data_IF_119333674886
#
_entry.id   IF_119333674886
#
_cell.length_a   1.000
_cell.length_b   1.000
_cell.length_c   1.000
_cell.angle_alpha   90.00
_cell.angle_beta   90.00
_cell.angle_gamma   90.00
#
_symmetry.space_group_name_H-M   'P 1'
#
loop_
_entity.id
_entity.type
_entity.pdbx_description
1 polymer ?
#
# COMPACT_ATOMS: atom_id res chain seq x y z
N UNK A 1 -11.27 -1.15 40.21
CA UNK A 1 -10.00 -0.48 40.67
C UNK A 1 -10.36 0.49 39.65
N UNK A 2 -10.27 1.60 40.42
CA UNK A 2 -10.52 3.51 39.98
C UNK A 2 -9.74 3.70 38.98
N UNK A 3 -9.78 4.48 38.10
CA UNK A 3 -8.18 4.72 37.15
C UNK A 3 -7.65 5.55 37.94
N UNK A 4 -6.77 5.85 37.87
CA UNK A 4 -5.51 6.77 38.37
C UNK A 4 -5.55 7.92 37.94
N UNK A 5 -6.09 9.35 38.52
CA UNK A 5 -5.90 10.54 36.98
C UNK A 5 -4.72 11.10 37.43
N UNK A 6 -4.23 12.47 36.80
CA UNK A 6 -3.25 13.23 36.98
C UNK A 6 -3.83 13.99 38.17
N UNK A 7 -4.96 14.32 38.42
CA UNK A 7 -5.39 14.84 39.64
C UNK A 7 -5.59 14.52 40.75
N UNK A 8 -5.13 13.12 40.61
CA UNK A 8 -4.95 12.23 42.18
C UNK A 8 -3.29 12.60 42.27
N UNK A 9 -2.47 12.15 41.09
CA UNK A 9 -1.10 12.36 41.13
C UNK A 9 -0.91 13.91 42.13
N UNK A 10 -1.47 14.77 41.34
CA UNK A 10 -1.02 16.53 41.81
C UNK A 10 -1.34 16.10 42.78
N UNK A 11 -2.37 15.71 43.76
CA UNK A 11 -2.93 15.85 45.34
C UNK A 11 -1.68 15.05 45.85
N UNK A 12 -1.22 13.97 45.80
CA UNK A 12 -0.23 12.93 46.05
C UNK A 12 0.89 13.74 46.07
N UNK A 13 1.42 14.22 45.36
CA UNK A 13 2.80 15.12 45.28
C UNK A 13 2.89 16.55 45.95
N UNK A 14 1.06 17.01 46.41
CA UNK A 14 1.30 18.23 46.66
C UNK A 14 1.19 19.20 46.06
N UNK A 15 1.11 19.05 44.34
CA UNK A 15 1.23 20.14 43.65
C UNK A 15 0.35 20.26 42.70
N UNK A 16 0.62 21.45 41.84
CA UNK A 16 -0.58 21.73 40.79
C UNK A 16 -0.50 20.53 39.85
N UNK A 17 -1.66 20.13 38.95
CA UNK A 17 -1.50 19.97 37.53
C UNK A 17 -0.52 19.88 36.49
N UNK A 18 -0.81 21.51 36.49
CA UNK A 18 0.31 21.95 35.64
C UNK A 18 1.97 21.64 35.60
N UNK A 19 2.34 21.41 37.27
CA UNK A 19 3.21 20.34 37.86
C UNK A 19 3.98 19.75 37.71
N UNK A 20 3.34 18.69 37.70
CA UNK A 20 2.45 17.09 37.27
C UNK A 20 2.76 16.97 35.49
N UNK A 21 2.10 17.80 34.96
CA UNK A 21 1.96 18.02 33.31
C UNK A 21 3.65 18.33 32.82
N UNK A 22 4.44 19.40 33.72
CA UNK A 22 5.72 19.87 33.13
C UNK A 22 6.39 19.02 33.86
N UNK A 23 6.52 18.09 34.94
CA UNK A 23 7.35 16.87 35.34
C UNK A 23 7.49 15.88 34.10
N UNK A 24 6.42 15.43 33.77
CA UNK A 24 5.83 14.58 32.78
C UNK A 24 6.75 14.88 31.51
N UNK A 25 6.36 15.73 31.12
CA UNK A 25 6.87 16.63 29.76
C UNK A 25 8.60 16.95 30.06
N UNK A 26 9.44 17.09 30.84
CA UNK A 26 10.45 17.26 31.21
C UNK A 26 11.09 18.50 30.79
N UNK A 27 10.30 19.67 30.96
CA UNK A 27 9.74 21.09 30.72
C UNK A 27 11.00 21.86 31.92
N UNK A 28 11.96 22.72 30.73
CA UNK A 28 13.23 23.17 31.47
C UNK A 28 13.10 23.61 32.59
N UNK A 29 11.54 24.43 33.10
CA UNK A 29 11.32 25.26 34.35
C UNK A 29 11.17 24.23 35.19
N UNK A 30 11.34 23.46 35.84
CA UNK A 30 10.79 22.57 36.79
C UNK A 30 12.10 21.61 37.74
N UNK A 31 11.55 22.45 38.87
CA UNK A 31 12.52 22.15 40.14
C UNK A 31 13.47 20.60 39.77
N UNK A 32 14.79 20.47 39.48
CA UNK A 32 14.79 18.96 39.53
C UNK A 32 14.31 17.91 40.71
N UNK A 33 14.69 18.43 41.94
CA UNK A 33 13.57 17.71 42.77
C UNK A 33 12.19 17.45 43.09
N UNK A 34 11.69 18.42 42.35
CA UNK A 34 9.83 18.36 42.76
C UNK A 34 9.73 16.98 41.41
N UNK A 35 10.72 17.83 40.64
CA UNK A 35 10.24 16.35 39.12
C UNK A 35 10.94 14.87 39.86
N UNK A 36 11.71 14.45 39.86
CA UNK A 36 12.46 13.41 41.02
C UNK A 36 11.30 12.84 41.27
N UNK A 37 10.79 13.67 42.79
CA UNK A 37 9.63 13.24 43.49
C UNK A 37 8.20 12.89 42.36
N UNK A 38 7.94 13.55 41.51
CA UNK A 38 6.39 13.15 40.90
C UNK A 38 6.75 12.01 40.30
N UNK A 39 7.70 11.88 39.62
CA UNK A 39 8.28 10.86 38.23
C UNK A 39 8.18 9.21 39.56
N UNK A 40 8.85 9.38 40.39
CA UNK A 40 8.72 8.31 41.37
C UNK A 40 7.43 7.96 41.71
N UNK A 41 6.30 9.12 42.13
CA UNK A 41 4.96 9.07 42.75
C UNK A 41 4.09 7.96 41.86
N UNK A 42 4.22 8.53 40.64
CA UNK A 42 4.15 8.09 38.66
C UNK A 42 4.40 6.39 39.07
N UNK A 43 5.54 6.21 39.32
CA UNK A 43 6.05 4.88 38.75
C UNK A 43 5.47 4.19 40.07
N UNK A 44 5.34 4.67 41.38
CA UNK A 44 4.86 3.83 42.83
C UNK A 44 3.55 3.38 42.19
N UNK A 45 2.83 4.30 41.96
CA UNK A 45 0.95 4.21 41.56
C UNK A 45 0.50 3.35 40.03
N UNK A 46 1.84 3.47 39.11
CA UNK A 46 1.48 2.44 37.51
C UNK A 46 0.23 4.03 37.16
N UNK A 47 0.37 4.76 37.12
CA UNK A 47 0.09 6.01 36.46
C UNK A 47 0.84 6.32 35.10
N UNK A 48 -0.08 6.04 33.97
CA UNK A 48 0.02 5.77 32.46
C UNK A 48 -0.86 7.15 32.01
N UNK A 49 0.02 8.49 31.84
CA UNK A 49 0.13 9.09 31.28
C UNK A 49 -1.17 9.63 30.10
N UNK A 50 -2.66 9.80 30.02
CA UNK A 50 -3.51 9.74 29.21
C UNK A 50 -3.34 10.66 27.77
N UNK A 51 -2.20 10.23 27.06
CA UNK A 51 -2.13 11.29 25.66
C UNK A 51 -3.57 11.40 24.83
N UNK A 52 -4.56 10.86 25.01
CA UNK A 52 -5.26 11.41 24.27
C UNK A 52 -6.51 12.99 24.77
N UNK A 53 -5.84 12.67 26.15
CA UNK A 53 -6.40 13.96 26.96
C UNK A 53 -5.36 15.19 26.79
N UNK A 54 -4.19 14.69 26.37
CA UNK A 54 -3.26 15.61 26.13
C UNK A 54 -3.09 16.34 24.35
N UNK A 55 -3.92 14.97 23.38
CA UNK A 55 -3.71 15.41 22.29
C UNK A 55 -5.10 16.24 22.22
N UNK A 56 -6.06 16.44 22.88
CA UNK A 56 -6.83 17.42 23.02
C UNK A 56 -7.05 18.60 23.70
N UNK A 57 -5.24 19.04 24.14
CA UNK A 57 -5.30 20.19 24.39
C UNK A 57 -4.02 20.90 24.05
N UNK A 58 -3.85 19.91 22.62
CA UNK A 58 -2.55 20.42 21.82
C UNK A 58 -3.59 20.78 20.35
N UNK A 59 -3.38 22.36 20.26
CA UNK A 59 -4.12 22.73 19.23
C UNK A 59 -3.37 22.68 17.74
N UNK A 60 -2.35 22.02 18.00
CA UNK A 60 -1.45 21.50 16.32
C UNK A 60 -1.21 19.72 16.74
N UNK A 61 -2.27 18.69 17.02
CA UNK A 61 -1.74 17.33 16.61
C UNK A 61 -1.08 17.23 15.48
N UNK A 62 -0.44 17.15 14.87
CA UNK A 62 0.08 17.04 13.62
C UNK A 62 -0.08 15.68 12.94
N UNK A 63 -1.10 15.26 12.30
CA UNK A 63 -1.50 13.88 12.04
C UNK A 63 -1.98 13.70 10.79
N UNK A 64 -1.04 12.73 10.48
CA UNK A 64 -1.24 11.85 8.62
C UNK A 64 -2.34 10.78 9.26
N UNK A 65 -3.27 10.20 8.20
CA UNK A 65 -3.82 9.09 7.62
C UNK A 65 -2.98 8.54 6.95
N UNK A 66 -3.60 7.11 6.85
CA UNK A 66 -3.22 6.03 5.59
C UNK A 66 -4.39 5.65 5.84
N UNK A 67 -5.13 5.91 4.77
CA UNK A 67 -5.79 4.82 4.27
C UNK A 67 -5.73 3.56 3.64
N UNK A 68 -5.56 2.36 4.01
CA UNK A 68 -5.30 1.02 3.11
C UNK A 68 -6.52 0.19 2.67
N UNK A 69 -7.12 0.57 1.18
CA UNK A 69 -7.57 -0.69 0.66
C UNK A 69 -7.05 -1.98 0.15
N UNK A 70 -7.69 -2.68 0.48
CA UNK A 70 -6.97 -4.38 0.70
C UNK A 70 -6.43 -4.39 1.61
N UNK A 71 -6.85 -5.02 2.74
CA UNK A 71 -5.96 -5.86 4.11
C UNK A 71 -4.82 -6.39 3.31
N UNK A 72 -5.12 -7.39 2.87
CA UNK A 72 -4.35 -8.81 2.65
C UNK A 72 -3.38 -8.85 1.61
N UNK A 73 -3.20 -7.37 1.21
CA UNK A 73 -1.96 -7.51 0.16
C UNK A 73 -0.49 -6.94 1.03
N UNK A 74 0.28 -7.91 1.48
CA UNK A 74 1.48 -7.46 2.09
C UNK A 74 2.32 -6.96 2.07
N UNK A 75 2.45 -6.64 0.31
CA UNK A 75 2.92 -5.26 -0.55
C UNK A 75 2.94 -4.28 0.62
N UNK A 76 1.98 -3.78 1.14
CA UNK A 76 2.00 -2.76 1.57
C UNK A 76 2.18 -2.38 2.97
N UNK A 77 2.79 -3.70 3.50
CA UNK A 77 3.63 -3.72 4.49
C UNK A 77 5.07 -3.12 5.12
N UNK A 78 5.97 -3.06 3.80
CA UNK A 78 7.25 -2.68 3.74
C UNK A 78 6.69 -1.29 3.48
N UNK A 79 5.50 -0.34 2.80
CA UNK A 79 5.31 0.91 2.73
C UNK A 79 5.45 1.80 4.04
N UNK A 80 3.90 0.53 4.46
CA UNK A 80 3.45 1.51 6.20
C UNK A 80 4.89 1.22 7.09
N UNK A 81 5.55 0.40 7.19
CA UNK A 81 6.98 0.73 7.99
C UNK A 81 7.34 1.84 7.74
N UNK A 82 8.08 1.92 6.89
CA UNK A 82 8.75 3.25 6.12
C UNK A 82 8.31 4.33 5.98
N UNK A 83 7.04 4.58 5.62
CA UNK A 83 5.55 5.71 6.24
C UNK A 83 5.95 6.11 7.46
N UNK A 84 5.73 5.17 8.42
CA UNK A 84 5.50 5.10 10.16
C UNK A 84 6.88 5.71 10.72
N UNK A 85 8.32 5.26 9.86
CA UNK A 85 9.58 6.15 10.15
C UNK A 85 9.76 7.31 9.78
N UNK A 86 9.39 7.91 8.71
CA UNK A 86 9.49 8.53 7.93
C UNK A 86 8.52 9.80 8.82
N UNK A 87 7.46 9.74 9.18
CA UNK A 87 6.61 10.43 9.93
C UNK A 87 6.57 10.66 11.08
N UNK A 88 7.55 9.78 12.15
CA UNK A 88 7.87 10.03 13.38
C UNK A 88 9.10 10.98 13.55
N UNK A 89 10.02 10.81 12.70
CA UNK A 89 11.86 11.34 12.41
C UNK A 89 10.90 13.11 12.36
N UNK A 90 9.54 13.09 11.67
CA UNK A 90 8.97 14.96 10.83
C UNK A 90 8.02 14.76 12.49
N UNK A 91 7.80 14.19 13.17
CA UNK A 91 7.36 14.43 14.92
C UNK A 91 5.78 14.22 13.92
N UNK A 92 5.13 13.68 13.22
CA UNK A 92 3.37 13.66 12.76
C UNK A 92 3.07 12.54 13.66
N UNK A 93 1.77 12.17 14.36
CA UNK A 93 1.54 10.94 14.38
C UNK A 93 0.65 10.27 13.31
N UNK A 94 0.74 9.38 13.16
CA UNK A 94 0.15 8.13 12.03
C UNK A 94 -1.02 7.54 12.46
N UNK A 95 -1.81 7.58 11.93
CA UNK A 95 -3.44 7.33 12.13
C UNK A 95 -3.65 6.29 10.40
N UNK A 96 -3.81 4.53 11.05
CA UNK A 96 -3.42 3.56 10.28
C UNK A 96 -5.02 3.68 9.73
N UNK A 97 -5.89 3.64 9.03
CA UNK A 97 -7.60 2.93 8.58
C UNK A 97 -7.47 2.00 7.62
N UNK A 98 -7.58 0.88 8.06
CA UNK A 98 -8.36 -0.10 6.79
C UNK A 98 -9.46 0.61 6.18
N UNK A 99 -9.72 0.18 4.98
CA UNK A 99 -10.91 0.43 4.22
C UNK A 99 -11.25 -0.80 3.55
N UNK A 100 -12.26 -1.31 3.32
CA UNK A 100 -13.09 -2.48 2.79
C UNK A 100 -13.15 -2.05 1.00
N UNK A 101 -12.93 -3.68 0.49
CA UNK A 101 -13.20 -3.29 -0.60
C UNK A 101 -13.93 -2.72 -1.43
N UNK A 102 -15.19 -3.07 -0.79
CA UNK A 102 -16.49 -2.36 -0.88
C UNK A 102 -16.90 -0.93 -0.60
N UNK A 103 -15.70 -0.55 0.09
CA UNK A 103 -16.53 1.14 0.90
C UNK A 103 -16.18 1.82 -0.01
N UNK A 104 -15.99 3.13 -0.30
CA UNK A 104 -15.91 4.12 -0.74
C UNK A 104 -14.08 5.17 0.36
N UNK A 105 -13.03 4.82 -0.05
CA UNK A 105 -12.59 5.26 0.64
C UNK A 105 -12.54 7.42 0.89
N UNK A 106 -13.31 7.66 0.09
CA UNK A 106 -13.35 9.30 0.48
C UNK A 106 -14.58 9.40 1.59
N UNK A 107 -15.27 8.69 1.51
CA UNK A 107 -16.37 8.88 2.42
C UNK A 107 -15.22 8.28 4.40
N UNK A 108 -14.96 7.83 3.85
CA UNK A 108 -13.98 6.93 5.45
C UNK A 108 -12.64 7.83 5.54
N UNK A 109 -12.59 8.83 4.47
CA UNK A 109 -11.25 10.23 4.44
C UNK A 109 -12.18 11.06 5.42
N UNK A 110 -13.62 11.73 5.10
CA UNK A 110 -14.24 12.92 5.47
C UNK A 110 -14.73 12.59 6.79
N UNK A 111 -14.42 11.17 7.05
CA UNK A 111 -15.23 10.90 8.68
C UNK A 111 -13.73 11.30 9.22
N UNK A 112 -13.00 10.42 9.46
CA UNK A 112 -11.41 10.85 9.77
C UNK A 112 -11.00 12.46 9.73
N UNK A 113 -11.44 12.97 8.63
CA UNK A 113 -10.99 14.17 8.52
C UNK A 113 -11.66 15.36 9.73
N UNK A 114 -12.85 14.94 10.03
CA UNK A 114 -13.91 15.50 11.05
C UNK A 114 -13.20 15.15 12.21
N UNK A 115 -13.29 14.22 12.66
CA UNK A 115 -12.60 13.34 13.70
C UNK A 115 -11.32 13.62 14.15
N UNK A 116 -10.28 13.63 13.45
CA UNK A 116 -9.18 13.22 13.95
C UNK A 116 -8.21 14.98 13.94
N UNK A 117 -8.75 15.70 13.29
CA UNK A 117 -8.05 17.12 12.90
C UNK A 117 -6.56 16.71 11.91
N UNK A 118 -6.70 15.78 11.12
CA UNK A 118 -5.50 15.56 9.76
C UNK A 118 -4.80 16.61 9.10
N UNK A 119 -3.33 17.02 8.88
CA UNK A 119 -3.00 17.46 8.61
C UNK A 119 -2.35 17.18 6.96
N UNK A 120 -2.63 16.20 6.62
CA UNK A 120 -2.71 15.15 5.10
C UNK A 120 -3.47 13.56 5.48
N UNK A 121 -3.86 12.93 4.34
CA UNK A 121 -3.68 11.71 3.73
C UNK A 121 -3.19 10.74 2.85
N UNK A 122 -2.52 9.75 2.52
CA UNK A 122 -2.25 9.08 2.33
C UNK A 122 -3.26 7.99 1.81
N UNK A 123 -3.52 7.64 0.51
CA UNK A 123 -4.39 6.44 0.47
C UNK A 123 -3.70 5.41 -0.53
N UNK A 124 -3.55 3.95 0.05
CA UNK A 124 -2.79 3.70 -0.32
C UNK A 124 -3.71 2.15 -0.89
N UNK A 125 -3.34 2.14 -2.40
CA UNK A 125 -3.78 1.15 -3.34
C UNK A 125 -5.33 1.30 -3.52
N UNK A 126 -6.34 0.50 -3.78
CA UNK A 126 -7.80 1.08 -4.62
C UNK A 126 -7.48 0.84 -6.06
N UNK A 127 -8.76 2.00 -6.75
CA UNK A 127 -8.76 2.26 -7.98
C UNK A 127 -9.10 4.01 -7.96
N UNK A 128 -8.67 5.00 -9.27
CA UNK A 128 -8.34 5.94 -9.51
C UNK A 128 -9.67 6.08 -10.54
N UNK A 129 -11.15 6.38 -9.31
CA UNK A 129 -12.28 6.38 -10.29
C UNK A 129 -12.99 7.89 -9.60
N UNK A 130 -12.37 8.53 -8.91
CA UNK A 130 -13.15 9.73 -8.40
C UNK A 130 -13.06 10.96 -9.20
N UNK A 131 -13.96 11.55 -9.07
CA UNK A 131 -13.95 12.76 -9.93
C UNK A 131 -13.29 14.22 -8.96
N UNK A 132 -12.64 15.15 -9.69
CA UNK A 132 -12.03 15.77 -8.99
C UNK A 132 -13.02 16.81 -8.34
N UNK A 133 -14.06 16.87 -8.50
CA UNK A 133 -14.82 17.78 -7.08
C UNK A 133 -15.27 17.09 -5.83
N UNK A 134 -15.63 15.62 -5.99
CA UNK A 134 -15.29 14.79 -4.72
C UNK A 134 -13.52 15.09 -4.02
N UNK A 135 -12.87 14.52 -4.76
CA UNK A 135 -11.26 15.20 -4.45
C UNK A 135 -11.12 16.56 -3.55
N UNK A 136 -11.71 17.69 -4.69
CA UNK A 136 -11.29 18.48 -3.78
C UNK A 136 -12.67 18.88 -2.38
N UNK A 137 -13.35 18.00 -2.33
CA UNK A 137 -14.46 18.26 -0.85
C UNK A 137 -13.49 17.55 0.17
N UNK A 138 -11.71 16.90 -0.16
CA UNK A 138 -11.27 16.94 0.94
C UNK A 138 -10.74 17.76 2.18
N UNK A 139 -10.08 18.74 1.36
CA UNK A 139 -10.06 20.55 1.99
C UNK A 139 -8.88 20.11 3.04
N UNK A 140 -7.90 18.87 2.35
CA UNK A 140 -6.65 18.62 2.88
C UNK A 140 -5.81 17.88 1.75
N UNK A 141 -4.20 18.32 1.74
CA UNK A 141 -3.61 17.53 0.93
C UNK A 141 -3.67 16.27 0.78
N UNK A 142 -3.66 15.97 -0.11
CA UNK A 142 -3.46 14.19 -0.12
C UNK A 142 -2.46 13.48 -0.79
N UNK A 143 -2.06 12.23 -0.79
CA UNK A 143 -0.89 11.60 -2.23
C UNK A 143 -1.56 10.18 -2.41
N UNK A 144 -1.22 9.52 -3.67
CA UNK A 144 -2.03 8.29 -4.27
C UNK A 144 -0.76 7.45 -3.85
N UNK A 145 -0.75 6.41 -3.44
CA UNK A 145 0.56 5.67 -3.77
C UNK A 145 0.12 4.33 -3.86
N UNK A 146 0.79 4.03 -5.43
CA UNK A 146 0.49 2.66 -6.09
C UNK A 146 -0.32 2.72 -7.12
N UNK A 147 -0.92 3.99 -6.93
CA UNK A 147 -1.95 4.70 -8.13
C UNK A 147 -1.75 5.78 -9.04
N UNK A 148 -1.82 5.93 -10.70
CA UNK A 148 -1.92 6.95 -11.31
C UNK A 148 -2.95 7.38 -11.55
N UNK A 149 -2.89 8.66 -11.24
CA UNK A 149 -4.25 10.04 -11.67
C UNK A 149 -4.28 10.13 -13.30
N UNK A 150 -5.33 10.54 -13.80
CA UNK A 150 -5.18 11.32 -14.86
C UNK A 150 -4.65 12.56 -14.67
N UNK A 151 -4.00 13.05 -16.31
CA UNK A 151 -3.49 14.19 -16.14
C UNK A 151 -4.48 15.03 -16.95
N UNK A 152 -5.09 16.30 -16.61
CA UNK A 152 -5.50 17.10 -17.24
C UNK A 152 -4.67 17.97 -18.22
N UNK A 153 -4.71 17.98 -19.28
CA UNK A 153 -3.54 18.60 -19.92
C UNK A 153 -3.67 20.17 -20.00
N UNK A 154 -2.71 21.03 -19.36
CA UNK A 154 -3.15 22.44 -19.16
C UNK A 154 -3.16 23.25 -17.96
N UNK A 155 -3.96 21.84 -16.47
CA UNK A 155 -5.06 22.75 -15.56
C UNK A 155 -3.87 22.15 -14.10
N UNK A 156 -2.72 21.57 -14.41
CA UNK A 156 -1.89 21.30 -13.22
C UNK A 156 -2.29 20.15 -12.44
N UNK A 157 -1.77 19.80 -11.54
CA UNK A 157 -2.47 18.69 -10.84
C UNK A 157 -3.08 19.05 -9.63
N UNK A 158 -4.56 18.62 -9.23
CA UNK A 158 -4.72 18.98 -8.17
C UNK A 158 -4.41 18.09 -6.83
N UNK A 159 -3.83 17.14 -6.99
CA UNK A 159 -3.61 15.82 -6.14
C UNK A 159 -1.92 15.59 -6.29
N UNK A 160 -1.34 14.67 -5.34
CA UNK A 160 0.21 13.93 -6.03
C UNK A 160 -0.01 12.83 -6.35
N UNK A 161 0.83 12.01 -6.72
CA UNK A 161 0.84 10.56 -7.17
C UNK A 161 2.75 10.07 -7.22
N UNK A 162 2.18 8.58 -6.29
CA UNK A 162 3.45 8.09 -6.60
C UNK A 162 3.70 6.80 -6.76
N UNK A 163 4.05 6.22 -8.06
CA UNK A 163 3.49 5.01 -8.73
C UNK A 163 4.81 4.49 -9.62
N UNK A 164 4.38 3.26 -10.05
CA UNK A 164 5.24 2.93 -11.41
C UNK A 164 3.86 2.78 -12.46
N UNK A 165 4.80 2.77 -13.89
CA UNK A 165 3.85 2.66 -14.72
C UNK A 165 3.66 1.03 -15.31
N UNK A 166 2.39 0.87 -14.60
CA UNK A 166 2.24 -0.39 -14.27
C UNK A 166 1.78 -1.03 -15.97
N UNK A 167 1.29 -0.14 -16.71
CA UNK A 167 1.22 -0.70 -18.07
C UNK A 167 2.65 -0.66 -18.88
N UNK A 168 3.81 0.11 -18.78
CA UNK A 168 4.81 -0.27 -19.39
C UNK A 168 5.64 -0.98 -19.04
N UNK A 169 5.95 -1.55 -17.27
CA UNK A 169 6.20 -2.78 -16.61
C UNK A 169 5.61 -3.89 -17.09
N UNK A 170 4.16 -3.83 -16.80
CA UNK A 170 3.16 -5.37 -17.37
C UNK A 170 3.77 -5.66 -18.79
N UNK A 171 3.81 -4.87 -19.66
CA UNK A 171 4.31 -4.43 -21.39
C UNK A 171 5.42 -5.37 -20.88
N UNK A 172 6.24 -5.00 -20.51
CA UNK A 172 8.05 -5.72 -20.14
C UNK A 172 8.35 -6.92 -19.99
N UNK A 173 6.89 -7.37 -19.03
CA UNK A 173 7.43 -8.64 -18.03
C UNK A 173 6.55 -9.41 -19.54
N UNK A 174 5.46 -9.27 -20.16
CA UNK A 174 5.00 -10.18 -21.19
C UNK A 174 5.86 -10.10 -22.09
N UNK A 175 6.96 -9.25 -22.95
CA UNK A 175 8.06 -8.76 -23.69
C UNK A 175 8.58 -10.05 -23.05
N UNK A 176 9.36 -10.20 -22.04
CA UNK A 176 10.18 -11.16 -21.89
C UNK A 176 9.86 -12.51 -21.88
N UNK A 177 8.64 -12.90 -21.30
CA UNK A 177 7.99 -13.88 -21.62
C UNK A 177 7.99 -14.42 -23.01
N UNK A 178 7.80 -13.34 -24.16
CA UNK A 178 7.89 -13.88 -25.41
C UNK A 178 8.81 -13.93 -25.91
N UNK A 179 10.18 -13.39 -25.06
CA UNK A 179 11.83 -13.96 -25.55
C UNK A 179 11.96 -14.93 -25.18
N UNK A 180 11.52 -15.28 -24.03
CA UNK A 180 11.64 -16.92 -24.00
C UNK A 180 10.96 -18.14 -24.49
N UNK A 181 9.96 -17.39 -25.75
CA UNK A 181 9.16 -18.03 -26.54
C UNK A 181 7.86 -18.51 -26.39
N UNK A 182 7.40 -18.32 -25.51
CA UNK A 182 6.24 -18.48 -24.78
C UNK A 182 5.06 -17.25 -25.40
N UNK A 183 4.10 -18.15 -26.68
CA UNK A 183 3.30 -17.52 -27.50
C UNK A 183 2.39 -17.65 -26.99
N UNK A 184 1.74 -18.41 -26.17
CA UNK A 184 0.41 -18.91 -25.09
C UNK A 184 0.54 -18.57 -23.50
N UNK A 185 0.52 -17.82 -23.25
CA UNK A 185 0.61 -16.94 -21.64
C UNK A 185 -0.74 -16.33 -20.93
N UNK A 186 -0.94 -17.33 -20.10
CA UNK A 186 -2.46 -17.22 -19.38
C UNK A 186 -2.17 -15.90 -18.50
N UNK A 187 -2.57 -15.08 -18.37
CA UNK A 187 -3.13 -13.73 -17.63
C UNK A 187 -4.12 -13.82 -16.45
N UNK A 188 -3.32 -13.87 -15.04
CA UNK A 188 -4.29 -13.48 -14.06
C UNK A 188 -4.69 -12.07 -13.59
N UNK A 189 -5.90 -12.06 -13.80
CA UNK A 189 -6.15 -10.54 -13.52
C UNK A 189 -7.51 -9.95 -12.63
N UNK A 190 -7.58 -9.09 -11.67
CA UNK A 190 -8.72 -8.79 -10.97
C UNK A 190 -10.08 -8.15 -11.86
N UNK A 191 -9.83 -8.21 -13.47
CA UNK A 191 -10.31 -7.69 -14.21
C UNK A 191 -9.96 -6.38 -14.93
N UNK A 192 -11.34 -5.59 -15.84
CA UNK A 192 -10.95 -4.15 -16.55
C UNK A 192 -11.94 -3.39 -15.61
N UNK A 193 -11.70 -3.19 -14.16
CA UNK A 193 -12.27 -2.48 -13.55
C UNK A 193 -11.94 -0.76 -13.96
N UNK A 194 -12.08 -0.07 -14.52
CA UNK A 194 -11.67 1.21 -15.11
C UNK A 194 -11.10 2.18 -14.06
N UNK A 195 -9.92 2.84 -14.34
CA UNK A 195 -8.54 3.30 -12.79
C UNK A 195 -8.24 2.38 -12.22
N UNK A 196 -8.10 1.16 -12.53
CA UNK A 196 -7.46 -0.08 -11.46
C UNK A 196 -6.01 -0.45 -11.90
N UNK A 197 -4.99 -0.77 -11.13
CA UNK A 197 -4.01 -0.70 -11.74
C UNK A 197 -3.97 -2.59 -12.21
N UNK A 198 -5.12 -3.26 -11.89
CA UNK A 198 -5.75 -4.63 -13.15
C UNK A 198 -5.69 -4.45 -14.40
N UNK A 199 -6.62 -3.31 -14.75
CA UNK A 199 -6.99 -2.77 -16.05
C UNK A 199 -5.30 -2.64 -16.86
N UNK A 200 -4.43 -1.86 -16.26
CA UNK A 200 -3.59 -1.16 -16.46
C UNK A 200 -2.39 -2.20 -17.23
N UNK A 201 -2.28 -2.92 -16.51
CA UNK A 201 -1.31 -4.16 -16.17
C UNK A 201 -1.76 -5.18 -17.15
N UNK A 202 -2.72 -5.30 -17.78
CA UNK A 202 -3.94 -6.06 -18.27
C UNK A 202 -4.09 -5.52 -19.82
N UNK A 203 -3.41 -4.32 -19.84
CA UNK A 203 -3.29 -3.03 -21.24
C UNK A 203 -1.85 -3.65 -21.82
N UNK A 204 -1.01 -3.66 -20.35
CA UNK A 204 0.25 -3.81 -21.04
C UNK A 204 0.97 -5.00 -21.65
N UNK A 205 -0.30 -6.40 -21.14
CA UNK A 205 -0.21 -7.20 -21.54
C UNK A 205 -0.24 -7.56 -22.91
N UNK A 206 -1.92 -6.91 -23.17
CA UNK A 206 -2.41 -6.94 -25.04
C UNK A 206 -1.59 -6.37 -25.57
N UNK A 207 -0.76 -5.22 -25.08
CA UNK A 207 -0.07 -4.08 -25.78
C UNK A 207 1.60 -4.90 -26.68
N UNK A 208 2.00 -5.75 -25.01
CA UNK A 208 3.02 -6.80 -25.94
C UNK A 208 3.27 -7.97 -26.71
N UNK A 209 1.52 -8.61 -26.88
CA UNK A 209 0.98 -9.19 -27.61
C UNK A 209 0.80 -8.80 -28.77
N UNK A 210 0.47 -7.74 -29.30
CA UNK A 210 -0.14 -7.13 -30.35
C UNK A 210 1.11 -6.64 -31.25
N UNK A 211 2.01 -6.20 -30.60
CA UNK A 211 3.45 -5.49 -30.90
C UNK A 211 4.21 -6.77 -31.34
N UNK A 212 4.09 -8.10 -31.01
CA UNK A 212 4.35 -8.90 -32.00
C UNK A 212 3.85 -9.79 -33.10
N UNK A 213 2.55 -9.15 -33.23
CA UNK A 213 1.39 -9.56 -34.18
C UNK A 213 0.54 -11.20 -33.59
N UNK A 214 0.75 -11.32 -32.12
CA UNK A 214 0.02 -12.35 -31.68
C UNK A 214 -1.42 -12.16 -31.09
N UNK A 215 -2.26 -12.47 -31.33
CA UNK A 215 -3.99 -12.57 -31.53
C UNK A 215 -3.87 -12.72 -29.97
N UNK A 216 -4.37 -11.85 -29.41
CA UNK A 216 -4.80 -12.09 -27.55
C UNK A 216 -6.13 -13.07 -27.49
N UNK A 217 -5.85 -14.27 -26.83
CA UNK A 217 -6.68 -15.47 -26.68
C UNK A 217 -7.36 -14.90 -25.35
N UNK A 218 -8.67 -14.25 -25.40
CA UNK A 218 -9.79 -14.41 -24.16
C UNK A 218 -9.95 -15.28 -23.27
N UNK A 219 -9.65 -16.38 -23.89
CA UNK A 219 -9.47 -17.73 -22.88
C UNK A 219 -8.34 -17.93 -21.64
N UNK A 220 -7.49 -16.96 -22.54
CA UNK A 220 -6.45 -16.76 -21.37
C UNK A 220 -6.24 -15.93 -20.33
N UNK A 221 -6.82 -14.79 -20.39
CA UNK A 221 -7.84 -13.70 -19.55
C UNK A 221 -8.39 -14.53 -18.64
N UNK A 222 -7.65 -14.80 -17.08
CA UNK A 222 -8.60 -15.36 -16.32
C UNK A 222 -8.79 -14.06 -15.02
N UNK A 223 -10.54 -13.68 -15.02
CA UNK A 223 -10.53 -12.87 -13.81
C UNK A 223 -10.67 -13.33 -12.68
N UNK A 224 -10.28 -12.85 -11.69
CA UNK A 224 -9.99 -13.37 -10.31
C UNK A 224 -11.59 -13.35 -9.59
N UNK A 225 -12.09 -13.83 -8.63
CA UNK A 225 -13.09 -13.82 -7.86
C UNK A 225 -13.40 -12.71 -6.82
N UNK A 226 -14.91 -12.43 -7.60
CA UNK A 226 -14.54 -10.82 -6.88
C UNK A 226 -15.15 -11.17 -5.02
N UNK A 227 -15.90 -12.13 -4.87
CA UNK A 227 -15.86 -12.44 -3.35
C UNK A 227 -14.90 -12.52 -2.46
N UNK A 228 -13.70 -12.96 -2.96
CA UNK A 228 -12.61 -12.80 -2.19
C UNK A 228 -11.68 -11.81 -2.26
N UNK A 229 -10.64 -11.54 -1.67
CA UNK A 229 -9.75 -10.53 -1.77
C UNK A 229 -8.86 -10.71 -3.02
N UNK A 230 -8.92 -10.10 -3.97
CA UNK A 230 -8.74 -9.84 -5.46
C UNK A 230 -6.73 -10.17 -5.71
N UNK A 231 -5.85 -9.87 -5.08
CA UNK A 231 -4.41 -10.36 -4.21
C UNK A 231 -4.25 -11.43 -3.88
N UNK A 232 -5.15 -11.93 -3.28
CA UNK A 232 -4.85 -13.53 -2.40
C UNK A 232 -4.30 -14.66 -3.18
N UNK A 233 -3.70 -15.38 -2.34
CA UNK A 233 -2.95 -16.46 -2.64
C UNK A 233 -4.49 -17.40 -2.98
N UNK A 234 -5.38 -17.20 -2.32
CA UNK A 234 -6.48 -18.53 -2.35
C UNK A 234 -7.05 -18.27 -3.74
N UNK A 235 -7.21 -17.09 -3.88
CA UNK A 235 -7.41 -15.86 -5.39
C UNK A 235 -6.70 -16.71 -6.87
N UNK A 236 -5.61 -16.86 -6.95
CA UNK A 236 -4.32 -17.51 -7.46
C UNK A 236 -4.75 -18.37 -7.52
N UNK A 237 -4.64 -19.40 -6.58
CA UNK A 237 -4.90 -20.72 -6.56
C UNK A 237 -6.46 -21.06 -7.58
N UNK A 238 -7.60 -20.33 -7.16
CA UNK A 238 -9.16 -21.17 -7.37
C UNK A 238 -9.15 -20.89 -8.95
N UNK A 239 -8.49 -19.30 -9.61
CA UNK A 239 -9.00 -19.02 -10.46
C UNK A 239 -7.57 -19.53 -11.36
N UNK A 240 -6.24 -20.17 -11.07
CA UNK A 240 -5.62 -21.19 -11.75
C UNK A 240 -6.51 -22.44 -11.87
N UNK A 241 -6.88 -23.15 -10.83
CA UNK A 241 -7.39 -24.36 -11.03
C UNK A 241 -9.23 -24.16 -11.95
N UNK A 242 -9.21 -23.18 -11.91
CA UNK A 242 -10.74 -22.88 -13.23
C UNK A 242 -9.98 -23.12 -14.48
N UNK A 243 -8.74 -22.34 -14.78
CA UNK A 243 -7.82 -22.43 -15.87
C UNK A 243 -7.69 -23.35 -16.45
N UNK A 244 -7.15 -24.75 -15.63
CA UNK A 244 -6.71 -25.80 -15.86
C UNK A 244 -8.13 -26.58 -16.38
N UNK A 245 -8.89 -26.75 -15.41
CA UNK A 245 -10.33 -27.22 -15.71
C UNK A 245 -10.76 -27.14 -17.13
N UNK A 246 -10.88 -25.79 -17.82
CA UNK A 246 -10.99 -25.29 -19.37
C UNK A 246 -10.46 -25.99 -20.15
N UNK A 247 -9.38 -26.59 -19.86
CA UNK A 247 -8.15 -27.06 -20.89
C UNK A 247 -7.47 -26.22 -21.98
N UNK A 248 -7.59 -25.13 -21.62
CA UNK A 248 -7.21 -24.27 -22.51
C UNK A 248 -5.45 -24.60 -22.43
N UNK A 249 -4.91 -24.34 -23.20
CA UNK A 249 -2.86 -24.65 -23.66
C UNK A 249 -2.68 -23.38 -22.90
N UNK A 250 -1.47 -23.52 -22.27
CA UNK A 250 -0.62 -22.26 -21.78
C UNK A 250 0.68 -22.79 -21.77
N UNK A 251 1.57 -21.72 -21.83
CA UNK A 251 3.24 -22.31 -21.57
C UNK A 251 3.61 -21.23 -20.45
N UNK A 252 2.96 -20.28 -20.23
CA UNK A 252 3.54 -19.27 -19.06
C UNK A 252 2.26 -19.01 -18.42
N UNK A 253 2.30 -18.55 -17.37
CA UNK A 253 1.50 -17.70 -16.44
C UNK A 253 1.86 -16.88 -16.16
N UNK A 254 1.17 -15.35 -16.32
CA UNK A 254 1.70 -14.29 -15.52
C UNK A 254 0.14 -13.59 -15.01
N UNK A 255 0.70 -13.45 -13.14
CA UNK A 255 0.06 -13.29 -12.44
C UNK A 255 0.06 -11.83 -12.41
N UNK A 256 -0.86 -10.63 -12.19
CA UNK A 256 -0.81 -9.26 -11.74
C UNK A 256 -0.43 -8.81 -10.16
N UNK A 257 0.03 -9.79 -9.37
CA UNK A 257 0.47 -9.98 -8.22
C UNK A 257 1.36 -10.97 -7.89
N UNK A 258 2.38 -11.02 -6.88
CA UNK A 258 3.17 -11.82 -6.70
C UNK A 258 1.82 -13.03 -5.64
N UNK A 259 1.31 -12.57 -4.84
CA UNK A 259 0.79 -13.48 -4.13
C UNK A 259 -0.28 -14.03 -5.18
N UNK A 260 -0.83 -13.30 -6.24
CA UNK A 260 -1.53 -14.38 -6.87
C UNK A 260 -0.87 -15.76 -7.75
N UNK A 261 0.59 -15.53 -7.98
CA UNK A 261 1.48 -16.29 -9.04
C UNK A 261 1.70 -17.35 -7.98
N UNK A 262 1.70 -17.43 -6.49
CA UNK A 262 2.21 -17.97 -5.87
C UNK A 262 0.86 -19.20 -5.13
N UNK A 263 -0.26 -18.59 -5.32
CA UNK A 263 -1.15 -19.57 -5.67
C UNK A 263 -1.42 -20.03 -6.70
N UNK A 264 -1.33 -19.46 -7.98
CA UNK A 264 -1.06 -20.01 -8.87
C UNK A 264 -0.12 -21.41 -9.02
N UNK A 265 1.27 -21.07 -8.65
CA UNK A 265 2.21 -22.20 -8.20
C UNK A 265 1.23 -23.55 -7.44
N UNK A 266 0.87 -23.20 -6.70
CA UNK A 266 0.84 -24.46 -6.13
C UNK A 266 -0.83 -25.26 -6.71
N UNK A 267 -1.63 -24.19 -7.36
CA UNK A 267 -2.62 -25.03 -8.28
C UNK A 267 -1.96 -25.92 -9.41
N UNK A 268 -0.95 -24.69 -9.83
CA UNK A 268 -0.18 -26.23 -11.14
C UNK A 268 0.58 -27.29 -10.49
N UNK A 269 0.91 -27.12 -9.34
CA UNK A 269 1.40 -28.11 -8.86
C UNK A 269 0.62 -29.27 -8.06
N UNK A 270 -0.32 -29.06 -7.62
CA UNK A 270 -1.81 -30.22 -7.72
C UNK A 270 -1.77 -30.91 -8.74
N UNK A 271 -1.38 -30.06 -9.73
CA UNK A 271 -2.11 -30.75 -11.17
C UNK A 271 -0.98 -31.59 -11.65
N UNK A 272 0.15 -31.65 -11.33
CA UNK A 272 1.37 -32.59 -11.59
C UNK A 272 2.31 -31.76 -12.60
N UNK A 273 2.30 -30.64 -12.91
CA UNK A 273 2.54 -29.56 -13.97
C UNK A 273 4.06 -28.98 -12.51
N UNK A 274 5.14 -29.02 -13.45
CA UNK A 274 6.58 -28.60 -13.33
C UNK A 274 6.40 -27.27 -13.03
N UNK A 275 7.12 -26.26 -12.52
CA UNK A 275 7.50 -24.65 -12.48
C UNK A 275 9.02 -24.80 -12.48
N UNK A 276 10.09 -24.45 -13.44
CA UNK A 276 9.47 -23.78 -14.94
C UNK A 276 9.48 -24.75 -16.11
N UNK A 277 9.38 -26.36 -15.83
CA UNK A 277 9.98 -27.28 -16.93
C UNK A 277 8.28 -27.26 -17.56
N UNK A 278 7.76 -27.41 -17.08
CA UNK A 278 6.00 -27.67 -17.71
C UNK A 278 5.20 -25.85 -17.88
N UNK A 279 5.66 -25.19 -17.26
CA UNK A 279 4.68 -23.60 -17.07
C UNK A 279 5.52 -22.71 -16.48
N UNK A 280 6.20 -21.93 -17.12
CA UNK A 280 6.83 -20.65 -16.54
C UNK A 280 5.37 -19.69 -15.76
N UNK A 281 5.93 -19.64 -14.94
CA UNK A 281 5.12 -18.41 -13.78
C UNK A 281 6.11 -17.10 -13.10
N UNK A 282 5.48 -15.88 -13.96
CA UNK A 282 5.86 -14.44 -13.78
C UNK A 282 4.61 -14.20 -12.26
N UNK A 283 5.29 -13.18 -11.33
CA UNK A 283 4.43 -12.11 -10.66
C UNK A 283 4.41 -10.58 -11.22
N UNK A 284 4.12 -9.45 -10.26
CA UNK A 284 4.44 -8.62 -10.22
C UNK A 284 4.44 -8.02 -8.42
N UNK A 285 5.52 -7.02 -8.39
CA UNK A 285 5.14 -6.24 -7.12
C UNK A 285 6.85 -6.82 -6.44
N UNK A 286 6.85 -7.64 -6.38
CA UNK A 286 8.53 -7.59 -5.62
C UNK A 286 8.71 -8.03 -4.38
N UNK A 287 8.07 -8.65 -4.15
CA UNK A 287 7.42 -8.96 -2.47
C UNK A 287 8.70 -9.81 -2.35
N UNK A 288 9.34 -10.17 -0.22
CA UNK A 288 10.40 -10.98 -0.46
C UNK A 288 9.93 -12.10 -0.14
N UNK A 289 8.52 -12.60 -0.31
CA UNK A 289 8.66 -14.15 -0.31
C UNK A 289 8.84 -14.86 -1.64
N UNK A 290 8.57 -14.05 -3.08
CA UNK A 290 8.84 -14.25 -4.41
C UNK A 290 10.06 -14.86 -3.89
N UNK A 291 11.78 -14.53 -3.25
CA UNK A 291 12.96 -15.13 -3.15
C UNK A 291 13.33 -16.37 -2.33
N UNK A 292 11.94 -16.53 -1.73
CA UNK A 292 11.85 -17.75 -0.65
C UNK A 292 11.33 -18.80 -1.08
N UNK A 293 10.31 -18.52 -2.00
CA UNK A 293 9.43 -19.59 -2.68
C UNK A 293 10.20 -20.12 -3.72
N UNK A 294 9.87 -21.90 -3.73
CA UNK A 294 10.35 -22.39 -4.70
C UNK A 294 9.43 -23.04 -5.55
N UNK A 295 10.11 -22.96 -6.77
CA UNK A 295 11.06 -22.07 -7.39
C UNK A 295 11.33 -20.71 -7.44
N UNK A 296 12.16 -20.01 -6.71
CA UNK A 296 12.01 -18.35 -6.98
C UNK A 296 10.77 -17.84 -7.98
N UNK A 297 10.75 -16.87 -7.38
CA UNK A 297 9.52 -16.32 -8.58
C UNK A 297 10.02 -15.44 -9.10
N UNK A 298 9.99 -15.07 -10.77
CA UNK A 298 10.27 -14.05 -11.29
C UNK A 298 9.31 -12.86 -11.23
N UNK A 299 9.52 -11.67 -10.79
CA UNK A 299 8.86 -10.81 -10.95
C UNK A 299 8.93 -9.61 -11.73
N UNK A 300 8.12 -8.41 -11.96
CA UNK A 300 8.41 -7.01 -11.60
C UNK A 300 8.75 -6.61 -10.43
N UNK A 301 9.94 -5.71 -9.50
CA UNK A 301 10.14 -5.66 -8.55
C UNK A 301 9.68 -4.47 -8.55
N UNK A 302 8.69 -3.57 -7.75
CA UNK A 302 8.63 -1.65 -7.26
C UNK A 302 9.56 -1.60 -6.47
N UNK A 303 10.10 -0.01 -6.45
CA UNK A 303 11.07 0.38 -5.59
C UNK A 303 10.41 0.82 -4.31
N UNK A 304 9.50 -0.03 -3.30
CA UNK A 304 8.69 0.08 -2.50
C UNK A 304 9.13 1.25 -1.41
N UNK A 305 10.38 1.12 -0.83
CA UNK A 305 10.60 1.81 -0.19
C UNK A 305 10.78 3.37 -0.40
N UNK A 306 11.45 3.30 -1.88
CA UNK A 306 11.77 4.98 -2.56
C UNK A 306 10.55 5.34 -2.59
N UNK A 307 9.73 4.73 -2.90
CA UNK A 307 8.34 5.17 -3.57
C UNK A 307 7.71 6.01 -2.12
N UNK A 308 7.70 5.08 -0.86
CA UNK A 308 7.19 5.06 0.17
C UNK A 308 7.56 6.67 0.60
N UNK A 309 9.15 6.74 0.82
CA UNK A 309 9.60 8.18 1.04
C UNK A 309 9.18 9.09 0.65
N UNK A 310 9.37 9.10 -0.87
CA UNK A 310 8.63 9.86 -2.04
C UNK A 310 7.52 10.58 -1.39
N UNK A 311 6.31 9.81 -1.03
CA UNK A 311 4.96 9.88 -0.81
C UNK A 311 5.10 10.91 0.63
N UNK A 312 5.44 10.15 1.49
CA UNK A 312 5.51 11.20 2.76
C UNK A 312 6.03 12.57 2.29
N UNK A 313 7.24 12.85 1.59
CA UNK A 313 8.11 13.82 1.32
C UNK A 313 6.77 14.84 0.67
N UNK A 314 6.44 14.49 -0.21
CA UNK A 314 5.75 15.08 -1.13
C UNK A 314 4.49 15.72 -0.77
N UNK A 315 4.18 14.62 0.28
CA UNK A 315 3.02 15.18 1.33
C UNK A 315 3.14 16.40 2.22
N UNK A 316 4.41 15.96 3.12
CA UNK A 316 4.55 17.59 3.56
C UNK A 316 5.16 18.14 2.97
N UNK A 317 5.48 18.53 1.99
CA UNK A 317 6.28 19.78 1.13
C UNK A 317 4.95 20.69 0.81
N UNK A 318 3.81 19.74 0.18
CA UNK A 318 2.62 20.35 -0.48
C UNK A 318 1.90 21.23 1.29
N UNK A 319 1.93 20.11 2.32
CA UNK A 319 1.38 20.66 3.52
C UNK A 319 2.13 22.10 4.16
N UNK A 320 3.34 21.98 3.98
CA UNK A 320 4.06 23.07 4.41
C UNK A 320 4.07 24.52 3.09
N UNK A 321 3.42 24.05 2.15
CA UNK A 321 3.38 25.02 1.24
C UNK A 321 4.95 25.73 0.19
N UNK A 322 5.64 24.23 0.34
CA UNK A 322 7.19 24.67 -0.14
C UNK A 322 7.31 23.51 -1.37
N UNK A 323 5.74 23.15 -1.92
CA UNK A 323 6.00 22.30 -3.13
C UNK A 323 4.31 22.01 -3.89
N UNK A 324 4.39 22.18 -4.93
CA UNK A 324 3.04 22.16 -5.59
C UNK A 324 2.29 20.36 -6.16
N UNK A 325 1.32 20.34 -6.02
CA UNK A 325 1.33 18.29 -6.47
C UNK A 325 1.90 18.25 -7.64
N UNK A 326 2.85 16.67 -7.64
CA UNK A 326 2.88 16.45 -9.02
C UNK A 326 2.57 14.63 -8.73
N UNK A 327 2.81 14.29 -10.10
CA UNK A 327 2.96 12.69 -10.30
C UNK A 327 4.73 12.43 -10.21
N UNK A 328 4.62 11.38 -9.48
CA UNK A 328 6.06 10.55 -9.74
C UNK A 328 6.03 9.62 -10.19
N UNK A 329 6.39 9.12 -10.84
CA UNK A 329 6.55 7.42 -11.85
C UNK A 329 7.85 7.01 -11.41
N UNK A 330 8.18 6.40 -10.43
CA UNK A 330 9.67 5.10 -10.59
C UNK A 330 9.36 4.15 -11.41
N UNK A 331 10.47 3.90 -12.24
CA UNK A 331 11.06 2.76 -12.56
C UNK A 331 10.77 1.31 -11.65
N UNK A 332 10.19 0.99 -12.39
CA UNK A 332 10.37 -0.85 -11.52
C UNK A 332 11.76 -1.51 -12.22
N UNK A 333 12.01 -2.63 -11.43
CA UNK A 333 13.00 -3.20 -12.29
C UNK A 333 12.22 -5.18 -12.73
N UNK A 334 12.80 -5.69 -13.54
CA UNK A 334 12.35 -6.97 -14.08
C UNK A 334 13.22 -7.72 -13.32
N UNK A 335 12.44 -8.70 -12.36
CA UNK A 335 13.37 -9.37 -11.38
C UNK A 335 14.01 -10.94 -11.87
N UNK A 336 14.52 -11.84 -12.58
CA UNK A 336 14.81 -13.31 -13.41
C UNK A 336 15.03 -13.74 -12.24
N UNK A 337 14.48 -15.06 -12.15
CA UNK A 337 14.70 -15.56 -11.45
C UNK A 337 14.44 -16.96 -11.65
N UNK A 338 13.71 -18.69 -10.70
CA UNK A 338 13.78 -19.64 -11.12
C UNK A 338 12.52 -20.19 -11.52
N UNK A 339 11.35 -19.47 -11.97
CA UNK A 339 10.03 -19.79 -12.50
C UNK A 339 9.98 -19.29 -13.12
N UNK A 340 10.68 -19.36 -14.16
CA UNK A 340 10.98 -18.88 -15.92
C UNK A 340 12.15 -19.53 -16.97
N UNK A 341 11.69 -20.14 -17.83
CA UNK A 341 13.02 -20.66 -18.79
C UNK A 341 12.26 -20.28 -20.32
N UNK A 342 13.21 -20.63 -20.92
CA UNK A 342 12.88 -20.56 -22.21
C UNK A 342 12.45 -22.04 -23.07
N UNK A 343 11.03 -21.61 -23.99
CA UNK A 343 10.92 -23.16 -24.92
C UNK A 343 11.20 -23.11 -26.08
#
# INVERSE_FOLDING_TARGET
MEEITIKDIAKKCGVGVSTVSRAINNHPNINPDTRAHILKVIQETGYVPNNSARNLKRTDAKCIAVLMKGVANPLFAEAIAVIEEVLKEEKYALVLQHVEAYENELDVAFELIKEKRLRGIIFLGGAFYHDREELARLNVPFVFYTIIGEEEKGKGYSYSCVSVDDRAESRKMTEYLLELGHKRIAFLTEGAQAGSVGQLRLEGYKDALRHRGIEVDEKLICEVQRNEDPYSMQNGYNTTKQLLQSKAEFTALFAIADFLAVGACRALHEAGLRIPEDVSVAGFDGIPLGAFYVPQLTTISQPMERMARQTVRLLLDVIDGEAEHEHVIFPASLTIRESTRAI
#
